data_IF_418821469375
#
_entry.id   IF_418821469375
#
_cell.length_a   1.000
_cell.length_b   1.000
_cell.length_c   1.000
_cell.angle_alpha   90.00
_cell.angle_beta   90.00
_cell.angle_gamma   90.00
#
_symmetry.space_group_name_H-M   'P 1'
#
loop_
_entity.id
_entity.type
_entity.pdbx_description
1 polymer ?
#
# COMPACT_ATOMS: atom_id res chain seq x y z
N UNK A 1 -63.24 39.70 -82.75
CA UNK A 1 -63.14 40.13 -81.78
C UNK A 1 -62.63 38.94 -80.35
N UNK A 2 -61.91 39.54 -79.26
CA UNK A 2 -61.30 38.61 -78.38
C UNK A 2 -61.43 37.37 -78.04
N UNK A 3 -60.55 36.42 -78.62
CA UNK A 3 -60.27 35.13 -77.05
C UNK A 3 -58.60 35.01 -77.01
N UNK A 4 -58.05 35.88 -75.72
CA UNK A 4 -56.79 35.31 -75.19
C UNK A 4 -57.05 33.63 -74.66
N UNK A 5 -56.08 32.77 -75.61
CA UNK A 5 -55.95 31.30 -75.32
C UNK A 5 -54.78 31.36 -73.78
N UNK A 6 -55.51 30.69 -72.85
CA UNK A 6 -55.14 31.07 -71.17
C UNK A 6 -53.75 29.64 -71.29
N UNK A 7 -53.17 29.85 -70.79
CA UNK A 7 -51.66 29.35 -70.35
C UNK A 7 -52.15 28.06 -69.90
N UNK A 8 -50.73 27.18 -70.59
CA UNK A 8 -50.59 25.75 -70.36
C UNK A 8 -50.06 25.57 -68.82
N UNK A 9 -50.93 24.50 -68.30
CA UNK A 9 -50.39 23.93 -67.49
C UNK A 9 -49.70 22.62 -66.96
N UNK A 10 -48.59 21.98 -67.23
CA UNK A 10 -48.57 21.13 -66.91
C UNK A 10 -48.23 20.59 -65.92
N UNK A 11 -48.83 19.02 -65.19
CA UNK A 11 -49.17 18.59 -64.57
C UNK A 11 -48.02 18.32 -63.18
N UNK A 12 -48.80 18.65 -62.01
CA UNK A 12 -48.02 18.27 -60.77
C UNK A 12 -47.64 16.33 -60.68
N UNK A 13 -46.30 16.28 -60.39
CA UNK A 13 -45.73 14.66 -60.32
C UNK A 13 -46.50 14.44 -58.95
N UNK A 14 -45.86 12.91 -59.13
CA UNK A 14 -46.98 11.88 -57.48
C UNK A 14 -45.72 11.99 -56.86
N UNK A 15 -46.71 12.71 -55.29
CA UNK A 15 -45.70 12.91 -54.53
C UNK A 15 -45.11 11.18 -53.84
N UNK A 16 -43.86 10.56 -53.87
CA UNK A 16 -43.62 9.87 -53.23
C UNK A 16 -44.24 9.49 -51.88
N UNK A 17 -44.36 8.11 -51.66
CA UNK A 17 -44.52 7.57 -49.90
C UNK A 17 -43.64 7.45 -49.28
N UNK A 18 -43.80 8.42 -48.09
CA UNK A 18 -43.23 8.31 -47.40
C UNK A 18 -42.25 6.57 -46.85
N UNK A 19 -41.17 6.64 -47.23
CA UNK A 19 -40.67 4.92 -46.55
C UNK A 19 -40.63 5.32 -45.10
N UNK A 20 -41.31 4.14 -43.94
CA UNK A 20 -41.52 4.36 -43.12
C UNK A 20 -40.24 3.66 -42.34
N UNK A 21 -39.12 4.57 -41.76
CA UNK A 21 -38.07 4.10 -41.53
C UNK A 21 -38.03 3.49 -39.60
N UNK A 22 -39.04 2.41 -39.88
CA UNK A 22 -39.29 1.23 -38.62
C UNK A 22 -38.09 1.03 -38.06
N UNK A 23 -37.69 1.57 -37.12
CA UNK A 23 -35.70 1.24 -36.64
C UNK A 23 -36.56 -0.18 -36.29
N UNK A 24 -34.75 -0.90 -36.49
CA UNK A 24 -34.74 -2.39 -36.07
C UNK A 24 -35.23 -2.70 -34.63
N UNK A 25 -35.21 -1.73 -33.93
CA UNK A 25 -36.03 -1.58 -32.17
C UNK A 25 -36.90 -1.75 -32.18
N UNK A 26 -38.06 -1.22 -33.12
CA UNK A 26 -39.10 -1.10 -33.15
C UNK A 26 -40.05 -3.12 -33.27
N UNK A 27 -39.46 -3.76 -34.56
CA UNK A 27 -39.55 -5.41 -35.09
C UNK A 27 -39.30 -6.08 -33.92
N UNK A 28 -38.86 -5.41 -33.29
CA UNK A 28 -38.18 -6.38 -31.84
C UNK A 28 -39.68 -6.58 -30.55
N UNK A 29 -40.00 -5.19 -30.53
CA UNK A 29 -40.84 -5.30 -29.69
C UNK A 29 -42.10 -5.53 -30.06
N UNK A 30 -42.52 -5.52 -31.41
CA UNK A 30 -43.60 -6.28 -31.92
C UNK A 30 -43.73 -7.26 -31.79
N UNK A 31 -42.96 -8.36 -31.36
CA UNK A 31 -42.19 -9.58 -31.81
C UNK A 31 -42.48 -10.00 -29.96
N UNK A 32 -42.24 -9.30 -29.50
CA UNK A 32 -42.39 -9.43 -27.98
C UNK A 32 -43.64 -9.14 -27.46
N UNK A 33 -44.75 -8.58 -27.64
CA UNK A 33 -45.96 -8.09 -27.88
C UNK A 33 -47.28 -9.60 -27.98
N UNK A 34 -46.34 -10.45 -28.97
CA UNK A 34 -46.83 -11.60 -29.24
C UNK A 34 -47.10 -12.61 -29.00
N UNK A 35 -45.97 -12.98 -27.65
CA UNK A 35 -45.64 -13.64 -27.03
C UNK A 35 -46.60 -13.57 -25.58
N UNK A 36 -47.30 -14.48 -25.16
CA UNK A 36 -48.46 -14.01 -24.18
C UNK A 36 -48.36 -13.87 -22.82
N UNK A 37 -48.87 -14.53 -21.67
CA UNK A 37 -48.94 -13.14 -20.71
C UNK A 37 -47.89 -13.18 -19.36
N UNK A 38 -46.41 -13.40 -20.05
CA UNK A 38 -45.12 -13.50 -19.73
C UNK A 38 -44.45 -12.12 -19.78
N UNK A 39 -45.21 -10.96 -20.98
CA UNK A 39 -44.29 -9.79 -21.14
C UNK A 39 -43.94 -8.70 -20.28
N UNK A 40 -44.72 -8.92 -19.04
CA UNK A 40 -44.61 -8.27 -17.87
C UNK A 40 -42.84 -8.76 -17.08
N UNK A 41 -42.67 -10.27 -16.99
CA UNK A 41 -41.54 -10.83 -16.56
C UNK A 41 -40.62 -10.24 -17.45
N UNK A 42 -40.78 -10.33 -18.63
CA UNK A 42 -39.96 -10.62 -20.11
C UNK A 42 -39.26 -8.80 -20.06
N UNK A 43 -40.13 -8.41 -19.47
CA UNK A 43 -39.85 -6.43 -19.16
C UNK A 43 -39.39 -6.39 -18.49
N UNK A 44 -39.49 -6.93 -16.89
CA UNK A 44 -38.21 -7.11 -16.09
C UNK A 44 -37.30 -7.35 -16.18
N UNK A 45 -37.07 -8.09 -16.58
CA UNK A 45 -35.67 -8.92 -17.01
C UNK A 45 -34.79 -7.56 -17.98
N UNK A 46 -35.80 -7.02 -18.70
CA UNK A 46 -34.94 -6.15 -19.71
C UNK A 46 -34.85 -4.92 -19.38
N UNK A 47 -35.42 -4.47 -18.58
CA UNK A 47 -35.65 -3.04 -18.34
C UNK A 47 -34.36 -2.60 -17.00
N UNK A 48 -33.71 -3.44 -16.78
CA UNK A 48 -32.51 -2.73 -16.76
C UNK A 48 -31.80 -2.05 -17.91
N UNK A 49 -31.75 -1.38 -18.22
CA UNK A 49 -30.87 -0.77 -19.38
C UNK A 49 -29.43 -0.86 -18.81
N UNK A 50 -29.24 -2.05 -19.50
CA UNK A 50 -27.50 -1.82 -19.47
C UNK A 50 -26.83 -0.73 -20.16
N UNK A 51 -25.94 -0.13 -19.01
CA UNK A 51 -25.54 0.82 -19.67
C UNK A 51 -24.57 0.94 -20.53
N UNK A 52 -24.93 1.43 -21.73
CA UNK A 52 -24.56 1.09 -23.04
C UNK A 52 -22.55 1.67 -22.68
N UNK A 53 -21.97 0.77 -22.03
CA UNK A 53 -20.05 1.07 -22.06
C UNK A 53 -19.53 1.84 -23.22
N UNK A 54 -20.22 3.00 -23.49
CA UNK A 54 -19.13 3.75 -24.73
C UNK A 54 -17.93 3.68 -24.80
N UNK A 55 -16.93 3.66 -25.55
CA UNK A 55 -15.23 4.16 -25.34
C UNK A 55 -15.47 5.53 -24.67
N UNK A 56 -16.29 6.61 -24.92
CA UNK A 56 -16.52 8.08 -24.23
C UNK A 56 -16.32 7.90 -22.56
N UNK A 57 -16.89 6.69 -22.12
CA UNK A 57 -17.56 6.81 -20.70
C UNK A 57 -16.12 5.88 -20.64
N UNK A 58 -15.89 5.01 -21.09
CA UNK A 58 -14.25 4.65 -20.32
C UNK A 58 -12.78 4.93 -20.32
N UNK A 59 -12.99 6.01 -21.46
CA UNK A 59 -11.99 6.87 -21.40
C UNK A 59 -12.00 8.36 -20.15
N UNK A 60 -13.63 8.57 -19.98
CA UNK A 60 -13.42 9.52 -18.54
C UNK A 60 -13.27 8.45 -17.27
N UNK A 61 -13.43 7.28 -17.47
CA UNK A 61 -13.16 6.87 -16.29
C UNK A 61 -11.99 6.58 -15.54
N UNK A 62 -10.84 6.04 -16.89
CA UNK A 62 -9.67 5.97 -17.30
C UNK A 62 -8.71 7.38 -16.36
N UNK A 63 -9.50 8.29 -17.28
CA UNK A 63 -8.93 9.85 -16.55
C UNK A 63 -8.86 9.96 -15.77
N UNK A 64 -10.21 9.92 -14.53
CA UNK A 64 -10.92 10.03 -13.26
C UNK A 64 -10.27 9.14 -12.58
N UNK A 65 -9.78 7.81 -12.93
CA UNK A 65 -8.72 7.01 -12.23
C UNK A 65 -7.45 7.15 -11.75
N UNK A 66 -7.28 7.62 -12.92
CA UNK A 66 -5.55 8.50 -13.36
C UNK A 66 -5.31 9.43 -12.55
N UNK A 67 -6.44 10.39 -12.47
CA UNK A 67 -6.06 11.83 -11.51
C UNK A 67 -6.20 10.96 -9.94
N UNK A 68 -7.00 10.73 -9.70
CA UNK A 68 -7.33 10.46 -8.26
C UNK A 68 -6.29 9.27 -7.92
N UNK A 69 -5.82 8.18 -8.64
CA UNK A 69 -4.26 7.28 -8.39
C UNK A 69 -3.17 8.56 -8.57
N UNK A 70 -2.74 9.47 -9.20
CA UNK A 70 -2.33 10.66 -8.71
C UNK A 70 -1.79 11.49 -7.91
N UNK A 71 -3.02 11.57 -7.41
CA UNK A 71 -3.65 12.38 -5.74
C UNK A 71 -2.87 11.66 -5.19
N UNK A 72 -3.16 10.24 -4.97
CA UNK A 72 -3.23 9.59 -3.63
C UNK A 72 -1.38 9.16 -3.89
N UNK A 73 -0.79 9.10 -4.19
CA UNK A 73 0.61 9.03 -4.56
C UNK A 73 1.43 10.19 -3.79
N UNK A 74 0.85 11.44 -4.98
CA UNK A 74 1.43 12.85 -4.18
C UNK A 74 0.83 13.09 -2.91
N UNK A 75 0.02 12.31 -2.30
CA UNK A 75 -0.45 12.62 -1.06
C UNK A 75 0.37 11.49 -0.14
N UNK A 76 0.35 10.50 -0.63
CA UNK A 76 2.20 9.25 0.29
C UNK A 76 3.08 9.82 0.15
N UNK A 77 3.45 10.56 -0.63
CA UNK A 77 4.89 10.83 -0.66
C UNK A 77 5.45 12.44 0.06
N UNK A 78 4.21 12.91 0.25
CA UNK A 78 3.64 14.17 1.00
C UNK A 78 4.18 14.09 2.72
N UNK A 79 3.13 12.81 3.33
CA UNK A 79 3.56 11.96 4.25
C UNK A 79 4.95 11.76 4.61
N UNK A 80 5.26 10.96 3.50
CA UNK A 80 6.56 10.25 3.81
C UNK A 80 7.81 11.45 4.40
N UNK A 81 7.55 12.55 3.47
CA UNK A 81 8.27 13.75 3.69
C UNK A 81 8.34 14.10 4.79
N UNK A 82 7.02 14.58 5.06
CA UNK A 82 6.67 15.33 6.71
C UNK A 82 7.03 14.16 7.62
N UNK A 83 7.26 12.78 7.41
CA UNK A 83 7.98 11.53 8.00
C UNK A 83 9.14 12.22 8.54
N UNK A 84 9.99 12.14 7.05
CA UNK A 84 11.33 11.99 7.19
C UNK A 84 12.06 13.05 7.97
N UNK A 85 11.26 14.38 8.23
CA UNK A 85 11.84 15.66 9.19
C UNK A 85 11.82 15.22 10.80
N UNK A 86 10.99 14.37 10.52
CA UNK A 86 11.20 13.87 12.15
C UNK A 86 12.55 13.38 12.65
N UNK A 87 13.28 12.56 11.36
CA UNK A 87 14.60 11.42 11.75
C UNK A 87 16.37 12.34 10.89
N UNK A 88 15.86 13.52 10.35
CA UNK A 88 16.51 14.44 9.78
C UNK A 88 16.77 15.47 8.54
N UNK A 89 17.56 16.71 8.10
CA UNK A 89 17.13 17.11 7.18
C UNK A 89 16.07 17.71 6.25
N UNK A 90 16.83 16.11 5.43
CA UNK A 90 16.37 15.85 4.50
C UNK A 90 15.88 14.67 4.05
N UNK A 91 15.23 13.98 2.72
CA UNK A 91 14.35 12.51 2.94
C UNK A 91 15.44 11.87 2.34
N UNK A 92 16.31 12.57 1.45
CA UNK A 92 17.73 11.66 1.05
C UNK A 92 18.64 11.72 2.17
N UNK A 93 19.05 11.96 2.99
CA UNK A 93 20.05 11.89 4.39
C UNK A 93 19.08 10.82 5.34
N UNK A 94 17.47 10.30 5.57
CA UNK A 94 16.92 9.96 6.02
C UNK A 94 17.11 8.33 4.94
N UNK A 95 17.02 8.49 3.74
CA UNK A 95 17.44 7.15 2.58
C UNK A 95 18.47 6.25 3.10
N UNK A 96 19.55 7.96 3.01
CA UNK A 96 20.83 6.93 3.40
C UNK A 96 21.02 6.17 4.86
N UNK A 97 20.48 7.04 5.80
CA UNK A 97 20.59 6.07 7.30
C UNK A 97 19.52 4.93 6.79
N UNK A 98 18.66 4.81 6.47
CA UNK A 98 17.99 3.65 6.17
C UNK A 98 18.86 2.36 5.75
N UNK A 99 19.54 2.66 4.49
CA UNK A 99 19.81 1.70 3.57
C UNK A 99 21.64 1.66 4.48
N UNK A 100 22.09 2.57 5.23
CA UNK A 100 23.10 2.09 5.65
C UNK A 100 22.71 1.16 7.14
N UNK A 101 21.46 1.37 7.88
CA UNK A 101 20.85 0.52 8.91
C UNK A 101 20.81 -1.53 8.63
N UNK A 102 20.15 -0.96 7.11
CA UNK A 102 19.49 -2.28 6.77
C UNK A 102 21.28 -3.01 6.36
N UNK A 103 21.68 -2.01 5.85
CA UNK A 103 23.50 -2.63 4.87
C UNK A 103 23.98 -3.79 6.48
N UNK A 104 23.74 -3.06 7.38
CA UNK A 104 24.90 -3.49 8.47
C UNK A 104 24.05 -4.61 9.18
N UNK A 105 22.76 -4.52 9.46
CA UNK A 105 21.54 -5.34 9.59
C UNK A 105 22.09 -6.75 8.91
N UNK A 106 22.01 -6.67 7.54
CA UNK A 106 22.52 -7.64 6.55
C UNK A 106 23.71 -8.47 6.46
N UNK A 107 24.74 -7.46 6.90
CA UNK A 107 25.87 -7.95 7.26
C UNK A 107 26.20 -8.93 8.40
N UNK A 108 25.55 -8.22 9.82
CA UNK A 108 25.24 -8.96 10.89
C UNK A 108 24.86 -10.29 10.92
N UNK A 109 24.10 -10.32 9.66
CA UNK A 109 23.01 -11.41 9.79
C UNK A 109 23.91 -12.32 8.82
N UNK A 110 25.37 -12.37 8.07
CA UNK A 110 25.97 -13.02 7.26
C UNK A 110 25.86 -12.94 5.58
N UNK A 111 24.53 -11.97 5.56
CA UNK A 111 23.90 -11.75 3.81
C UNK A 111 25.00 -11.14 2.90
N UNK A 112 25.56 -11.27 1.78
CA UNK A 112 26.57 -10.75 1.51
C UNK A 112 26.37 -9.96 0.19
N UNK A 113 25.14 -10.45 -0.33
CA UNK A 113 24.46 -10.03 -1.43
C UNK A 113 23.43 -8.88 -0.89
N UNK A 114 23.96 -7.51 -0.95
CA UNK A 114 23.39 -6.11 -0.95
C UNK A 114 22.55 -5.27 -1.75
N UNK A 115 22.04 -5.86 -2.89
CA UNK A 115 21.14 -5.10 -3.54
C UNK A 115 19.84 -4.45 -2.64
N UNK A 116 19.87 -3.08 -2.85
CA UNK A 116 18.69 -3.09 -2.10
C UNK A 116 17.72 -1.76 -2.87
N UNK A 117 16.25 -2.64 -3.26
CA UNK A 117 15.18 -2.08 -3.96
C UNK A 117 14.60 -1.03 -2.88
N UNK A 118 15.22 0.13 -2.81
CA UNK A 118 14.16 1.40 -1.85
C UNK A 118 12.76 1.24 -2.43
N UNK A 119 12.05 0.72 -1.11
CA UNK A 119 10.22 0.94 -1.50
C UNK A 119 10.01 2.02 -0.18
N UNK A 120 8.67 2.85 -0.87
CA UNK A 120 8.67 3.78 0.37
C UNK A 120 7.65 3.51 1.33
N UNK A 121 7.17 1.87 0.99
CA UNK A 121 6.38 1.57 2.19
C UNK A 121 7.69 1.07 3.46
N UNK A 122 8.15 0.22 2.94
CA UNK A 122 9.16 -0.51 4.08
C UNK A 122 9.98 1.12 4.58
N UNK A 123 10.47 1.89 3.22
CA UNK A 123 11.01 3.36 4.39
C UNK A 123 9.98 3.81 5.46
N UNK A 124 8.34 3.89 5.90
CA UNK A 124 7.73 4.72 6.16
C UNK A 124 7.72 3.82 7.60
N UNK A 125 7.63 2.23 6.80
CA UNK A 125 7.72 1.28 8.24
C UNK A 125 8.56 1.97 8.90
N UNK A 126 9.67 1.36 8.70
CA UNK A 126 11.48 1.79 9.08
C UNK A 126 11.42 2.99 10.29
N UNK A 127 11.06 4.22 9.47
CA UNK A 127 10.29 5.53 9.92
C UNK A 127 9.62 5.67 11.25
N UNK A 128 8.71 4.92 11.15
CA UNK A 128 7.65 4.57 12.24
C UNK A 128 8.41 3.47 13.39
N UNK A 129 8.83 2.69 13.15
CA UNK A 129 9.22 1.44 14.45
C UNK A 129 10.59 2.55 15.11
N UNK A 130 11.70 3.10 14.21
CA UNK A 130 12.78 4.32 14.91
C UNK A 130 12.13 5.04 15.56
N UNK A 131 10.87 5.53 15.30
CA UNK A 131 10.41 6.74 16.13
C UNK A 131 9.65 6.09 17.32
N UNK A 132 9.00 4.86 17.05
CA UNK A 132 8.45 4.45 18.33
C UNK A 132 9.75 3.89 19.18
N UNK A 133 10.69 3.13 18.54
CA UNK A 133 11.91 2.84 19.59
C UNK A 133 12.60 3.74 20.16
N UNK A 134 12.64 5.12 19.53
CA UNK A 134 13.38 5.88 20.09
C UNK A 134 12.25 6.44 21.51
N UNK A 135 11.24 6.77 20.84
CA UNK A 135 9.77 7.44 22.18
C UNK A 135 10.26 6.05 23.23
N UNK A 136 9.93 5.23 23.24
CA UNK A 136 10.02 4.04 23.90
C UNK A 136 11.41 4.17 25.10
N UNK A 137 12.28 4.38 24.59
CA UNK A 137 13.76 4.63 25.56
C UNK A 137 13.63 5.27 25.59
N UNK A 138 13.38 6.68 25.09
CA UNK A 138 13.08 8.07 26.06
C UNK A 138 12.23 8.13 27.49
N UNK A 139 11.08 6.90 27.02
CA UNK A 139 10.76 7.04 28.60
C UNK A 139 11.42 6.21 29.84
N UNK A 140 12.20 5.05 29.43
CA UNK A 140 12.85 4.45 30.65
C UNK A 140 14.70 4.99 30.67
N UNK A 141 14.63 6.09 29.76
CA UNK A 141 16.53 6.53 30.19
C UNK A 141 16.69 7.52 30.88
N UNK A 142 17.29 7.10 32.65
CA UNK A 142 17.26 7.83 33.50
C UNK A 142 18.66 8.66 33.00
N UNK A 143 18.81 10.28 33.39
CA UNK A 143 19.95 10.76 32.57
C UNK A 143 21.43 10.31 32.03
N UNK A 144 22.10 9.08 32.70
CA UNK A 144 23.14 8.49 31.89
C UNK A 144 23.03 7.49 30.92
N UNK A 145 21.82 6.94 30.48
CA UNK A 145 21.69 6.15 30.07
C UNK A 145 20.85 4.78 30.49
N UNK A 146 20.77 3.23 29.40
CA UNK A 146 19.55 2.38 30.05
C UNK A 146 20.47 1.29 30.47
N UNK A 147 20.46 0.57 32.02
CA UNK A 147 21.35 -0.40 32.65
C UNK A 147 21.11 -1.71 31.59
N UNK A 148 21.91 -2.78 31.38
CA UNK A 148 22.40 -3.91 30.72
C UNK A 148 21.09 -4.73 31.36
N UNK A 149 20.71 -4.66 32.50
CA UNK A 149 19.84 -5.20 33.41
C UNK A 149 18.44 -5.12 32.58
N UNK A 150 18.15 -3.72 32.34
CA UNK A 150 16.92 -3.09 32.47
C UNK A 150 16.57 -3.27 30.30
N UNK A 151 17.63 -3.45 29.70
CA UNK A 151 17.40 -4.10 28.18
C UNK A 151 16.18 -4.80 28.06
N UNK A 152 16.04 -6.13 28.32
CA UNK A 152 14.92 -7.12 27.80
C UNK A 152 13.91 -6.20 28.58
N UNK A 153 13.54 -5.42 29.30
CA UNK A 153 12.07 -4.56 29.95
C UNK A 153 11.65 -3.80 28.48
N UNK A 154 12.96 -2.98 28.28
CA UNK A 154 13.32 -1.99 27.29
C UNK A 154 12.32 -3.02 25.55
N UNK A 155 12.66 -4.15 25.29
CA UNK A 155 12.89 -4.96 24.04
C UNK A 155 10.90 -5.53 24.46
N UNK A 156 11.09 -5.43 25.91
CA UNK A 156 8.94 -5.87 25.77
C UNK A 156 7.86 -4.93 25.98
N UNK A 157 8.45 -3.65 26.31
CA UNK A 157 7.94 -2.71 25.79
C UNK A 157 7.66 -2.27 24.87
N UNK A 158 8.68 -2.54 23.69
CA UNK A 158 8.62 -2.05 22.66
C UNK A 158 7.84 -3.69 21.80
N UNK A 159 6.94 -4.50 22.49
CA UNK A 159 6.63 -5.73 21.96
C UNK A 159 6.75 -6.30 21.86
N UNK A 160 8.61 -6.67 21.63
CA UNK A 160 8.97 -8.04 21.63
C UNK A 160 10.07 -9.11 22.54
N UNK A 161 10.19 -9.70 22.61
CA UNK A 161 10.38 -10.98 23.80
C UNK A 161 11.70 -11.95 23.21
N UNK A 162 12.71 -11.45 23.14
CA UNK A 162 13.61 -12.00 22.80
C UNK A 162 14.66 -12.79 24.17
N UNK A 163 15.03 -13.98 23.82
CA UNK A 163 16.04 -14.55 24.99
C UNK A 163 16.87 -14.14 25.45
N UNK A 164 17.64 -13.84 26.73
CA UNK A 164 19.01 -13.52 27.16
C UNK A 164 19.81 -14.12 26.35
N UNK A 165 19.88 -15.53 25.99
CA UNK A 165 21.36 -15.88 24.88
C UNK A 165 20.99 -14.94 23.36
N UNK A 166 19.52 -14.80 23.07
CA UNK A 166 19.95 -14.20 21.39
C UNK A 166 20.13 -12.67 21.96
N UNK A 167 19.91 -11.88 23.03
CA UNK A 167 19.79 -10.59 23.51
C UNK A 167 22.18 -10.82 23.60
N UNK A 168 22.31 -11.58 24.05
CA UNK A 168 24.12 -11.54 24.48
C UNK A 168 24.76 -11.98 23.24
N UNK A 169 24.23 -12.62 22.02
CA UNK A 169 24.34 -12.70 20.89
C UNK A 169 24.72 -11.71 20.46
N UNK A 170 23.00 -10.67 20.08
CA UNK A 170 23.21 -9.57 19.51
C UNK A 170 24.00 -8.78 20.13
N UNK A 171 24.45 -8.57 21.40
CA UNK A 171 25.06 -7.66 22.08
C UNK A 171 26.26 -7.50 21.41
N UNK A 172 26.72 -9.18 21.57
CA UNK A 172 28.54 -9.18 21.02
C UNK A 172 28.71 -8.79 18.93
N UNK A 173 27.41 -8.88 18.34
CA UNK A 173 27.28 -8.77 17.26
C UNK A 173 27.50 -6.84 16.90
N UNK A 174 27.38 -6.37 17.89
CA UNK A 174 26.84 -4.82 17.50
C UNK A 174 28.17 -3.99 18.18
N UNK A 175 28.65 -4.90 19.42
CA UNK A 175 30.19 -4.31 19.99
C UNK A 175 30.89 -4.82 19.42
N UNK A 176 31.11 -5.57 18.63
CA UNK A 176 32.41 -6.17 17.62
C UNK A 176 34.05 -5.39 18.11
N UNK A 177 33.75 -4.22 17.70
CA UNK A 177 34.98 -3.51 18.12
C UNK A 177 34.88 -2.32 19.05
N UNK A 178 33.68 -1.64 19.74
CA UNK A 178 33.95 -1.21 21.09
C UNK A 178 34.57 -1.06 22.13
N UNK A 179 35.27 -0.19 22.80
CA UNK A 179 35.87 0.06 23.99
C UNK A 179 34.28 -0.26 24.98
N UNK A 180 32.79 0.03 24.41
CA UNK A 180 31.82 0.34 25.11
C UNK A 180 31.46 -1.05 25.20
N UNK A 181 32.07 -2.27 24.61
CA UNK A 181 31.31 -3.81 25.21
C UNK A 181 31.71 -4.04 26.64
N UNK A 182 32.18 -3.64 27.27
CA UNK A 182 32.30 -3.23 29.24
C UNK A 182 31.45 -1.98 29.97
N UNK A 183 30.81 -1.23 28.89
CA UNK A 183 30.02 -0.37 29.90
C UNK A 183 28.42 -0.75 30.18
N UNK A 184 27.69 -0.92 31.27
CA UNK A 184 26.96 -1.23 32.01
C UNK A 184 26.10 -0.34 31.38
N UNK A 185 26.30 0.66 30.72
CA UNK A 185 25.05 1.46 30.18
C UNK A 185 25.22 1.60 29.23
N UNK A 186 23.83 1.34 28.51
CA UNK A 186 24.06 1.19 26.61
C UNK A 186 22.95 2.91 26.60
N UNK A 187 23.85 3.07 25.26
CA UNK A 187 23.57 4.07 24.58
C UNK A 187 22.04 4.26 23.57
N UNK A 188 21.12 5.11 23.31
CA UNK A 188 19.75 4.53 22.53
C UNK A 188 20.03 4.20 21.03
N UNK A 189 21.30 4.49 20.51
CA UNK A 189 21.62 3.90 19.02
C UNK A 189 21.66 2.48 19.23
N UNK A 190 22.49 2.06 20.25
CA UNK A 190 23.41 0.79 20.37
C UNK A 190 22.16 -0.19 20.66
N UNK A 191 21.04 0.44 21.60
CA UNK A 191 19.80 -0.71 21.94
C UNK A 191 18.82 -0.41 20.73
N UNK A 192 19.03 0.53 19.87
CA UNK A 192 17.93 0.73 18.64
C UNK A 192 18.57 -0.44 17.85
N UNK A 193 19.82 -0.48 17.49
CA UNK A 193 20.49 -1.10 16.55
C UNK A 193 20.33 -2.75 17.13
N UNK A 194 21.02 -3.10 18.43
CA UNK A 194 20.66 -4.67 18.83
C UNK A 194 18.67 -4.87 18.52
N UNK A 195 17.62 -3.86 19.07
CA UNK A 195 16.45 -4.20 18.40
C UNK A 195 16.32 -4.71 16.65
N UNK A 196 17.05 -3.69 15.66
CA UNK A 196 16.89 -3.92 14.65
C UNK A 196 17.51 -4.98 13.79
N UNK A 197 18.77 -5.69 14.69
CA UNK A 197 19.51 -6.71 14.30
C UNK A 197 18.63 -8.20 14.76
N UNK A 198 17.91 -7.94 15.89
CA UNK A 198 16.82 -9.08 16.23
C UNK A 198 15.82 -9.35 15.45
N UNK A 199 15.12 -7.80 15.27
CA UNK A 199 14.04 -7.61 14.04
C UNK A 199 13.68 -7.33 13.16
N UNK A 200 14.45 -7.77 12.17
CA UNK A 200 14.87 -6.46 10.85
C UNK A 200 13.36 -5.72 10.51
N UNK A 201 13.95 -4.53 9.91
CA UNK A 201 12.55 -3.82 9.15
C UNK A 201 12.50 -4.62 7.99
N UNK A 202 11.02 -4.43 7.47
CA UNK A 202 10.70 -5.02 6.08
C UNK A 202 12.02 -5.56 4.98
N UNK A 203 11.94 -4.29 4.61
CA UNK A 203 13.07 -3.68 3.54
C UNK A 203 14.52 -4.60 3.90
N UNK A 204 14.35 -5.17 4.73
CA UNK A 204 15.39 -6.23 4.97
C UNK A 204 15.59 -7.42 4.22
N UNK A 205 14.38 -7.88 4.05
CA UNK A 205 14.36 -9.19 3.00
C UNK A 205 14.92 -10.22 3.68
N UNK A 206 14.79 -10.61 5.39
CA UNK A 206 15.46 -11.61 6.23
C UNK A 206 14.15 -12.13 6.22
N UNK A 207 13.77 -13.44 6.58
CA UNK A 207 13.43 -14.06 6.51
C UNK A 207 13.33 -14.56 8.50
N UNK A 208 12.38 -14.43 8.95
CA UNK A 208 12.31 -14.12 9.98
C UNK A 208 12.66 -15.10 10.92
N UNK A 209 12.76 -16.65 10.69
CA UNK A 209 12.57 -17.94 10.51
C UNK A 209 14.47 -18.17 10.83
N UNK A 210 15.55 -17.17 10.74
CA UNK A 210 17.44 -17.17 10.78
C UNK A 210 17.21 -16.95 12.54
N UNK A 211 16.48 -16.18 12.87
CA UNK A 211 17.23 -16.07 14.24
C UNK A 211 15.96 -16.21 15.44
N UNK A 212 14.57 -15.99 15.12
CA UNK A 212 13.34 -16.42 15.85
C UNK A 212 12.77 -17.75 15.37
N UNK A 213 13.43 -18.59 15.97
CA UNK A 213 12.51 -20.33 15.58
C UNK A 213 11.54 -20.12 16.52
N UNK A 214 10.17 -20.44 15.55
CA UNK A 214 8.99 -20.87 16.34
C UNK A 214 9.71 -22.37 17.47
N UNK A 215 9.26 -22.07 18.79
CA UNK A 215 9.64 -23.56 19.80
C UNK A 215 7.66 -23.82 20.33
N UNK A 216 8.02 -25.05 20.61
CA UNK A 216 6.92 -25.10 21.82
C UNK A 216 6.62 -23.96 22.84
N UNK A 217 7.93 -23.65 23.41
CA UNK A 217 7.89 -22.97 24.40
C UNK A 217 7.80 -21.26 24.19
N UNK A 218 8.02 -21.00 22.77
CA UNK A 218 8.26 -19.90 22.17
C UNK A 218 7.63 -20.04 20.55
N UNK A 219 6.14 -19.96 20.67
CA UNK A 219 5.15 -20.34 19.48
C UNK A 219 5.21 -19.03 19.03
N UNK A 220 5.56 -18.89 17.64
CA UNK A 220 5.03 -17.96 16.46
C UNK A 220 3.94 -18.20 15.89
N UNK A 221 3.11 -16.75 16.50
CA UNK A 221 1.25 -17.27 16.04
C UNK A 221 0.91 -16.30 14.67
N UNK A 222 0.59 -16.30 13.31
CA UNK A 222 1.02 -15.28 12.00
C UNK A 222 1.94 -14.27 11.89
N UNK A 223 3.08 -14.98 12.54
CA UNK A 223 4.50 -13.95 12.84
C UNK A 223 4.65 -12.57 14.05
N UNK A 224 3.35 -13.32 14.88
CA UNK A 224 3.63 -12.45 16.36
C UNK A 224 4.21 -13.28 17.00
N UNK A 225 4.95 -12.95 18.21
CA UNK A 225 5.60 -13.88 19.61
C UNK A 225 4.21 -14.08 20.29
N UNK A 226 4.02 -15.26 20.74
CA UNK A 226 2.78 -16.13 21.41
C UNK A 226 2.49 -15.18 22.53
N UNK A 227 4.14 -14.94 23.19
CA UNK A 227 4.41 -14.22 24.47
C UNK A 227 3.62 -12.91 24.49
N UNK A 228 3.49 -12.14 23.62
CA UNK A 228 2.45 -10.94 23.33
C UNK A 228 1.23 -11.35 24.31
N UNK A 229 0.94 -12.54 24.31
CA UNK A 229 -0.58 -12.60 24.80
C UNK A 229 -0.80 -13.55 26.46
N UNK A 230 0.17 -13.66 27.05
CA UNK A 230 0.58 -14.02 28.30
C UNK A 230 1.10 -12.72 29.28
#
# INVERSE_FOLDING_TARGET
MKKEQQSVKPESKPKPSPKSILSKSDKIDNKVKRIGPHIEIFQVFRGRKKFAITKNIIKMVTVMQALVRGWLERKRFQRIMTKALYHGPDLRTVINMYCRQIHRVKYRLGLWRTRQIINLTELEEWMDRKKFYETMFAKREDWQGLERSELLKFFNDCGHFPTHQQTGEVWGLVHREDREKYSNIIKKHNAIEMLFTLYPPQGAHVSTNLRLRSTWLRPIVNGEEGYKYI
#
